data_IF_813508893647
#
_entry.id   IF_813508893647
#
_cell.length_a   1.000
_cell.length_b   1.000
_cell.length_c   1.000
_cell.angle_alpha   90.00
_cell.angle_beta   90.00
_cell.angle_gamma   90.00
#
_symmetry.space_group_name_H-M   'P 1'
#
loop_
_entity.id
_entity.type
_entity.pdbx_description
1 polymer ?
#
# COMPACT_ATOMS: atom_id res chain seq x y z
N UNK A 1 16.36 -9.83 -22.61
CA UNK A 1 16.73 -8.67 -21.74
C UNK A 1 15.42 -7.56 -21.42
N UNK A 2 13.97 -8.21 -21.72
CA UNK A 2 12.73 -7.38 -21.56
C UNK A 2 11.77 -7.28 -20.67
N UNK A 3 11.91 -8.63 -19.84
CA UNK A 3 11.24 -9.18 -19.19
C UNK A 3 11.61 -8.06 -17.17
N UNK A 4 13.10 -8.07 -17.22
CA UNK A 4 13.66 -7.53 -15.92
C UNK A 4 13.02 -6.37 -16.20
N UNK A 5 12.64 -5.44 -17.39
CA UNK A 5 12.17 -3.96 -17.29
C UNK A 5 10.69 -3.95 -17.23
N UNK A 6 9.88 -4.87 -17.25
CA UNK A 6 8.54 -4.35 -16.75
C UNK A 6 8.20 -4.66 -15.30
N UNK A 7 8.82 -5.62 -14.97
CA UNK A 7 9.05 -6.11 -13.33
C UNK A 7 9.41 -4.42 -12.34
N UNK A 8 10.46 -4.30 -12.64
CA UNK A 8 10.92 -3.06 -11.81
C UNK A 8 10.16 -1.92 -12.05
N UNK A 9 10.00 -1.83 -13.57
CA UNK A 9 8.54 -0.76 -13.73
C UNK A 9 7.02 -1.20 -12.52
N UNK A 10 6.45 -2.00 -12.71
CA UNK A 10 5.99 -2.56 -11.71
C UNK A 10 5.89 -2.25 -10.23
N UNK A 11 6.95 -2.62 -9.94
CA UNK A 11 7.43 -2.39 -8.46
C UNK A 11 7.51 -1.01 -8.19
N UNK A 12 8.18 -0.51 -9.11
CA UNK A 12 8.31 1.40 -8.86
C UNK A 12 6.72 1.57 -8.91
N UNK A 13 6.18 1.34 -9.67
CA UNK A 13 4.24 2.05 -9.76
C UNK A 13 3.90 1.50 -8.56
N UNK A 14 3.96 0.36 -8.02
CA UNK A 14 3.45 -0.39 -6.40
C UNK A 14 3.67 0.33 -5.65
N UNK A 15 5.30 1.11 -5.48
CA UNK A 15 5.85 1.50 -4.49
C UNK A 15 5.36 3.42 -4.54
N UNK A 16 5.28 3.38 -5.39
CA UNK A 16 4.83 5.09 -5.84
C UNK A 16 3.52 5.39 -5.24
N UNK A 17 2.69 4.28 -5.68
CA UNK A 17 1.03 4.50 -5.19
C UNK A 17 1.08 3.98 -4.05
N UNK A 18 1.07 2.95 -3.27
CA UNK A 18 0.95 2.74 -1.93
C UNK A 18 1.63 4.03 -1.00
N UNK A 19 2.94 4.25 -1.28
CA UNK A 19 3.53 4.96 -0.47
C UNK A 19 2.85 6.46 0.02
N UNK A 20 2.49 6.96 -1.13
CA UNK A 20 1.49 8.14 -1.85
C UNK A 20 0.66 7.90 -0.50
N UNK A 21 -0.59 7.09 -1.28
CA UNK A 21 -1.65 7.08 -0.25
C UNK A 21 -1.54 6.94 1.26
N UNK A 22 -0.71 6.07 1.73
CA UNK A 22 -0.18 5.82 2.81
C UNK A 22 -0.06 6.92 3.36
N UNK A 23 0.85 7.99 3.02
CA UNK A 23 1.12 9.65 3.85
C UNK A 23 0.02 10.60 3.46
N UNK A 24 -0.91 10.17 2.26
CA UNK A 24 -2.60 11.00 2.90
C UNK A 24 -3.46 9.94 3.79
N UNK A 25 -3.22 8.96 3.86
CA UNK A 25 -4.65 8.30 4.52
C UNK A 25 -4.70 9.55 6.20
N UNK A 26 -4.03 9.97 6.78
CA UNK A 26 -4.04 11.39 7.69
C UNK A 26 -5.33 12.27 7.43
N UNK A 27 -4.93 12.78 6.21
CA UNK A 27 -6.01 13.63 5.91
C UNK A 27 -7.01 13.09 5.35
N UNK A 28 -7.17 11.94 4.41
CA UNK A 28 -8.42 11.21 4.30
C UNK A 28 -8.86 10.89 5.31
N UNK A 29 -8.08 11.03 6.78
CA UNK A 29 -8.93 10.55 7.93
C UNK A 29 -9.86 11.94 8.94
N UNK A 30 -9.39 12.89 8.42
CA UNK A 30 -10.09 14.04 8.86
C UNK A 30 -11.14 14.69 8.33
N UNK A 31 -11.20 14.11 7.09
CA UNK A 31 -12.33 14.32 6.13
C UNK A 31 -13.51 13.25 6.16
N UNK A 32 -12.98 11.97 6.61
CA UNK A 32 -13.68 10.36 6.52
C UNK A 32 -15.23 10.75 6.37
N UNK A 33 -15.63 11.28 7.83
CA UNK A 33 -16.72 11.06 8.34
C UNK A 33 -17.91 12.29 7.57
N UNK A 34 -17.48 13.23 6.74
CA UNK A 34 -18.23 13.81 5.71
C UNK A 34 -18.10 13.59 4.52
N UNK A 35 -17.37 13.00 4.07
CA UNK A 35 -18.38 12.24 2.92
C UNK A 35 -19.16 11.57 2.62
N UNK A 36 -20.10 11.61 1.16
CA UNK A 36 -20.77 11.07 1.47
C UNK A 36 -20.96 9.37 1.35
N UNK A 37 -21.58 8.53 1.68
CA UNK A 37 -21.24 7.05 1.63
C UNK A 37 -20.71 6.57 0.46
N UNK A 38 -21.34 6.99 -0.72
CA UNK A 38 -20.93 5.97 -2.20
C UNK A 38 -19.42 6.97 -2.26
N UNK A 39 -18.75 8.02 -1.99
CA UNK A 39 -17.39 8.27 -1.57
C UNK A 39 -16.74 7.49 -1.08
N UNK A 40 -17.36 7.04 0.18
CA UNK A 40 -16.37 6.52 1.23
C UNK A 40 -16.20 4.72 0.59
N UNK A 41 -17.40 4.30 -0.11
CA UNK A 41 -17.60 3.14 -0.57
C UNK A 41 -16.57 3.05 -1.66
N UNK A 42 -16.23 3.89 -2.73
CA UNK A 42 -15.40 4.40 -3.71
C UNK A 42 -14.44 4.01 -3.37
N UNK A 43 -13.80 4.87 -2.11
CA UNK A 43 -12.13 4.74 -1.55
C UNK A 43 -11.99 3.56 -0.90
N UNK A 44 -12.92 2.81 -0.26
CA UNK A 44 -12.56 1.19 0.26
C UNK A 44 -12.28 0.64 -0.75
N UNK A 45 -13.07 0.62 -1.99
CA UNK A 45 -12.73 -0.28 -3.41
C UNK A 45 -11.28 0.20 -3.87
N UNK A 46 -11.00 1.13 -3.52
CA UNK A 46 -9.60 1.46 -4.24
C UNK A 46 -8.88 0.98 -3.38
N UNK A 47 -8.24 1.40 -2.10
CA UNK A 47 -8.07 0.52 -1.08
C UNK A 47 -8.46 -0.53 -0.89
N UNK A 48 -9.04 -1.33 -0.85
CA UNK A 48 -9.08 -2.92 -1.04
C UNK A 48 -7.99 -3.61 -2.47
N UNK A 49 -8.47 -3.05 -3.53
CA UNK A 49 -7.49 -2.93 -4.89
C UNK A 49 -5.73 -3.03 -4.87
N UNK A 50 -5.70 -1.09 -4.11
CA UNK A 50 -4.02 -1.14 -3.21
C UNK A 50 -3.46 -2.48 -2.70
N UNK A 51 -4.34 -2.90 -1.82
CA UNK A 51 -3.73 -3.76 -0.51
C UNK A 51 -3.85 -4.65 -1.21
N UNK A 52 -4.87 -5.62 -1.73
CA UNK A 52 -4.85 -6.97 -2.41
C UNK A 52 -4.23 -7.07 -3.65
N UNK A 53 -4.12 -6.10 -4.28
CA UNK A 53 -3.12 -6.27 -5.81
C UNK A 53 -1.43 -5.91 -5.60
N UNK A 54 -1.32 -4.88 -5.21
CA UNK A 54 -0.13 -4.02 -5.40
C UNK A 54 0.91 -4.63 -4.44
N UNK A 55 0.31 -4.24 -2.71
CA UNK A 55 0.85 -4.64 -1.51
C UNK A 55 1.47 -6.06 -1.51
N UNK A 56 0.20 -7.25 -1.81
CA UNK A 56 0.67 -8.31 -2.13
C UNK A 56 1.81 -8.97 -3.17
N UNK A 57 1.69 -8.14 -4.63
CA UNK A 57 2.81 -8.33 -5.42
C UNK A 57 4.08 -7.64 -4.96
N UNK A 58 4.23 -6.42 -4.43
CA UNK A 58 5.38 -5.94 -3.40
C UNK A 58 6.00 -7.17 -2.30
N UNK A 59 4.98 -7.55 -1.78
CA UNK A 59 5.29 -8.79 -0.45
C UNK A 59 5.89 -9.94 -1.49
N UNK A 60 5.56 -10.55 -2.27
CA UNK A 60 5.59 -11.60 -3.37
C UNK A 60 7.28 -11.48 -4.05
N UNK A 61 7.60 -10.39 -4.36
CA UNK A 61 8.69 -9.94 -5.34
C UNK A 61 10.06 -9.58 -3.94
N UNK A 62 9.58 -8.92 -3.16
CA UNK A 62 10.48 -8.65 -2.10
C UNK A 62 10.86 -10.35 -1.64
N UNK A 63 10.25 -11.09 -1.01
CA UNK A 63 10.29 -12.06 -0.69
C UNK A 63 11.55 -12.95 -1.65
N UNK A 64 10.59 -12.86 -2.95
CA UNK A 64 11.82 -13.63 -4.04
C UNK A 64 12.91 -12.92 -4.45
N UNK A 65 13.38 -11.62 -3.43
CA UNK A 65 14.68 -10.78 -3.60
C UNK A 65 14.70 -10.71 -5.15
N UNK A 66 13.44 -10.08 -5.62
CA UNK A 66 13.59 -9.84 -7.17
C UNK A 66 13.85 -7.68 -6.47
N UNK A 67 13.39 -7.29 -5.86
CA UNK A 67 13.89 -5.98 -5.64
C UNK A 67 15.38 -5.75 -5.57
N UNK A 68 15.84 -4.40 -6.21
CA UNK A 68 16.68 -4.03 -5.57
C UNK A 68 17.18 -3.16 -4.22
N UNK A 69 18.58 -2.87 -3.74
CA UNK A 69 18.61 -2.33 -2.02
C UNK A 69 17.72 -1.27 -1.70
N UNK A 70 17.40 -0.46 -3.02
CA UNK A 70 16.64 0.84 -2.83
C UNK A 70 15.10 0.68 -2.67
N UNK A 71 15.05 -0.38 -3.29
CA UNK A 71 13.78 -0.85 -3.88
C UNK A 71 12.73 -1.13 -2.38
N UNK A 72 13.71 -2.31 -1.52
CA UNK A 72 13.71 -3.14 -0.43
C UNK A 72 13.74 -2.00 0.63
N UNK A 73 14.29 -1.02 0.99
CA UNK A 73 14.68 -0.18 1.49
C UNK A 73 13.32 0.79 1.80
N UNK A 74 13.07 0.88 0.22
CA UNK A 74 11.80 2.02 0.57
C UNK A 74 10.21 1.11 0.67
N UNK A 75 10.36 0.06 0.76
CA UNK A 75 8.96 -1.56 0.96
C UNK A 75 8.73 -1.61 2.31
N UNK A 76 10.36 -1.53 2.98
CA UNK A 76 10.29 -2.11 4.74
C UNK A 76 10.01 -0.18 5.33
N UNK A 77 10.16 0.47 4.76
CA UNK A 77 9.49 2.50 4.72
C UNK A 77 8.09 2.14 5.17
N UNK A 78 7.57 1.69 3.74
CA UNK A 78 6.12 1.32 3.31
C UNK A 78 5.48 0.08 4.64
N UNK A 79 5.94 -0.40 4.80
CA UNK A 79 5.94 -1.67 5.97
C UNK A 79 5.57 -1.05 7.22
N UNK A 80 6.43 0.15 7.98
CA UNK A 80 6.96 0.32 8.90
C UNK A 80 5.54 1.29 9.02
N UNK A 81 5.53 2.66 7.61
CA UNK A 81 4.05 3.70 7.71
C UNK A 81 3.20 2.68 8.05
N UNK A 82 2.62 1.99 7.28
CA UNK A 82 0.81 1.14 6.85
C UNK A 82 0.91 0.39 8.96
N UNK A 83 2.45 0.22 9.51
CA UNK A 83 1.73 -0.35 11.25
C UNK A 83 1.77 0.55 12.14
N UNK A 84 2.39 1.82 11.46
CA UNK A 84 1.99 2.96 12.27
C UNK A 84 0.45 3.45 12.12
N UNK A 85 0.60 3.37 11.12
CA UNK A 85 -1.38 4.16 10.42
C UNK A 85 -2.04 2.84 10.90
N UNK A 86 -1.82 1.79 11.42
CA UNK A 86 -3.00 0.63 11.56
C UNK A 86 -4.51 1.76 12.27
N UNK A 87 -3.93 2.29 13.63
CA UNK A 87 -5.40 2.90 13.94
C UNK A 87 -5.91 3.64 13.28
N UNK A 88 -5.33 4.05 11.84
CA UNK A 88 -6.16 4.66 10.97
C UNK A 88 -7.00 3.72 10.37
N UNK A 89 -5.96 2.94 9.61
CA UNK A 89 -6.50 1.46 8.71
C UNK A 89 -8.00 1.19 9.13
N UNK A 90 -8.31 0.74 10.88
CA UNK A 90 -9.07 0.36 11.51
C UNK A 90 -9.93 1.19 11.49
N UNK A 91 -10.36 2.72 11.92
CA UNK A 91 -11.22 3.75 12.27
C UNK A 91 -11.97 3.72 10.45
N UNK A 92 -10.76 3.77 9.27
CA UNK A 92 -11.45 4.24 7.73
C UNK A 92 -11.73 2.53 7.85
N UNK A 93 -11.80 1.70 8.50
CA UNK A 93 -12.50 0.13 8.01
C UNK A 93 -11.66 -0.64 6.87
N UNK A 94 -10.28 -0.19 6.12
CA UNK A 94 -9.63 -0.93 5.60
C UNK A 94 -8.97 -2.32 6.23
N UNK A 95 -9.07 -2.35 7.12
CA UNK A 95 -8.49 -4.18 7.82
C UNK A 95 -9.58 -4.96 6.98
N UNK A 96 -8.97 -6.54 6.82
CA UNK A 96 -7.62 -6.77 7.26
C UNK A 96 -6.09 -6.35 6.05
N UNK A 97 -5.26 -6.52 6.71
CA UNK A 97 -3.61 -6.07 5.98
C UNK A 97 -3.42 -7.42 5.33
N UNK A 98 -3.33 -7.45 3.91
CA UNK A 98 -3.35 -9.05 3.50
C UNK A 98 -1.42 -9.29 3.39
N UNK A 99 -0.57 -8.73 4.33
CA UNK A 99 0.57 -8.77 3.90
C UNK A 99 1.01 -8.80 5.67
N UNK A 100 1.92 -9.68 6.52
CA UNK A 100 2.48 -9.66 7.59
C UNK A 100 3.47 -8.13 7.46
N UNK A 101 2.95 -7.15 8.60
CA UNK A 101 3.63 -6.31 8.97
C UNK A 101 5.10 -6.33 10.15
N UNK A 102 5.25 -7.39 10.35
CA UNK A 102 6.07 -8.08 11.45
C UNK A 102 7.40 -8.54 10.59
N UNK A 103 8.93 -8.29 11.02
CA UNK A 103 10.07 -8.76 10.58
C UNK A 103 10.09 -10.12 11.23
#
# INVERSE_FOLDING_TARGET
MVATSNVALRIEQGLGALIAEVNDLPNLAKEWEELPDWNRASISLDWDHLLADYLTELERVYRGGAMTPDQQARYRELRCKIRAALPLFERLRFLPIPVPLED
#
